data_IF_906039280967
#
_entry.id   IF_906039280967
#
_cell.length_a   1.000
_cell.length_b   1.000
_cell.length_c   1.000
_cell.angle_alpha   90.00
_cell.angle_beta   90.00
_cell.angle_gamma   90.00
#
_symmetry.space_group_name_H-M   'P 1'
#
loop_
_entity.id
_entity.type
_entity.pdbx_description
1 polymer ?
#
# COMPACT_ATOMS: atom_id res chain seq x y z
N UNK A 1 -15.18 26.30 -9.75
CA UNK A 1 -15.43 26.97 -8.98
C UNK A 1 -14.28 26.11 -8.05
N UNK A 2 -13.05 26.23 -7.80
CA UNK A 2 -12.19 25.66 -7.13
C UNK A 2 -11.63 26.97 -6.02
N UNK A 3 -12.52 26.92 -4.35
CA UNK A 3 -12.45 28.13 -3.53
C UNK A 3 -10.96 27.84 -2.94
N UNK A 4 -10.25 28.79 -3.31
CA UNK A 4 -8.75 29.11 -2.86
C UNK A 4 -8.60 29.10 -1.25
N UNK A 5 -9.41 29.29 -0.80
CA UNK A 5 -9.29 29.32 0.56
C UNK A 5 -9.41 28.07 1.37
N UNK A 6 -9.31 26.67 1.08
CA UNK A 6 -9.41 25.66 1.42
C UNK A 6 -8.62 24.91 0.71
N UNK A 7 -7.71 25.65 0.49
CA UNK A 7 -6.60 24.38 -0.17
C UNK A 7 -5.53 24.25 0.45
N UNK A 8 -5.00 23.46 0.61
CA UNK A 8 -3.83 22.90 1.24
C UNK A 8 -2.19 23.53 0.90
N UNK A 9 -1.88 24.29 1.33
CA UNK A 9 -0.50 24.62 0.81
C UNK A 9 0.38 23.75 0.80
N UNK A 10 0.75 23.57 -0.65
CA UNK A 10 1.69 23.01 -1.54
C UNK A 10 3.22 22.28 -0.45
N UNK A 11 3.58 23.59 0.12
CA UNK A 11 4.88 23.59 0.75
C UNK A 11 4.58 22.85 2.24
N UNK A 12 3.09 22.80 2.34
CA UNK A 12 3.04 22.24 4.07
C UNK A 12 2.69 20.86 4.14
N UNK A 13 2.90 19.80 2.90
CA UNK A 13 2.99 18.76 2.60
C UNK A 13 4.66 18.30 2.50
N UNK A 14 4.96 17.64 2.96
CA UNK A 14 6.48 17.02 2.93
C UNK A 14 6.38 15.92 2.84
N UNK A 15 6.91 15.27 1.53
CA UNK A 15 6.99 13.49 1.14
C UNK A 15 8.40 13.25 1.08
N UNK A 16 8.70 12.66 1.63
CA UNK A 16 9.84 11.56 1.95
C UNK A 16 10.78 13.04 1.81
N UNK A 17 10.87 13.67 2.90
CA UNK A 17 11.64 14.90 2.83
C UNK A 17 11.32 16.09 2.55
N UNK A 18 10.80 16.01 1.18
CA UNK A 18 11.22 17.73 0.49
C UNK A 18 9.27 17.99 0.10
N UNK A 19 9.27 19.34 0.58
CA UNK A 19 8.36 20.04 0.53
C UNK A 19 7.66 19.92 -0.91
N UNK A 20 6.55 19.00 -1.17
CA UNK A 20 5.52 19.77 -2.60
C UNK A 20 5.90 21.30 -2.95
N UNK A 21 5.68 21.31 -4.13
CA UNK A 21 4.94 22.42 -5.17
C UNK A 21 3.91 21.94 -5.54
N UNK A 22 3.14 22.84 -6.51
CA UNK A 22 2.01 22.97 -6.78
C UNK A 22 1.27 21.83 -7.70
N UNK A 23 2.62 21.67 -8.56
CA UNK A 23 2.64 20.45 -9.58
C UNK A 23 2.60 19.43 -8.90
N UNK A 24 3.42 18.95 -8.16
CA UNK A 24 3.58 17.45 -7.43
C UNK A 24 2.53 17.34 -6.65
N UNK A 25 1.82 17.89 -5.83
CA UNK A 25 0.69 18.34 -5.03
C UNK A 25 -0.49 18.00 -5.83
N UNK A 26 -0.55 18.76 -7.35
CA UNK A 26 -1.70 18.33 -8.53
C UNK A 26 -1.59 16.99 -8.70
N UNK A 27 -0.44 16.63 -9.34
CA UNK A 27 -0.38 15.37 -9.71
C UNK A 27 -0.64 14.01 -8.62
N UNK A 28 -0.36 14.53 -6.90
CA UNK A 28 -1.11 13.40 -6.20
C UNK A 28 -2.27 13.44 -6.19
N UNK A 29 -3.06 14.94 -6.34
CA UNK A 29 -4.66 14.90 -5.93
C UNK A 29 -5.21 14.41 -6.94
N UNK A 30 -4.63 14.72 -8.11
CA UNK A 30 -5.40 14.13 -9.74
C UNK A 30 -4.90 12.75 -10.39
N UNK A 31 -4.50 11.80 -9.30
CA UNK A 31 -3.94 10.77 -9.72
C UNK A 31 -5.33 9.43 -9.39
N UNK A 32 -5.50 8.37 -10.01
CA UNK A 32 -6.88 7.13 -9.92
C UNK A 32 -6.68 7.30 -8.70
N UNK A 33 -6.01 7.06 -8.02
CA UNK A 33 -6.01 6.58 -6.24
C UNK A 33 -5.31 7.64 -5.48
N UNK A 34 -5.91 8.76 -5.01
CA UNK A 34 -4.99 9.74 -4.22
C UNK A 34 -4.92 9.45 -2.66
N UNK A 35 -4.11 10.19 -2.19
CA UNK A 35 -4.55 9.96 -0.59
C UNK A 35 -5.77 10.71 0.21
N UNK A 36 -6.49 9.52 0.69
CA UNK A 36 -7.86 10.32 1.43
C UNK A 36 -7.32 10.83 2.64
N UNK A 37 -7.98 12.36 2.73
CA UNK A 37 -8.07 13.29 3.68
C UNK A 37 -6.30 13.70 4.04
N UNK A 38 -6.14 13.97 2.91
CA UNK A 38 -4.52 14.62 2.74
C UNK A 38 -4.51 16.38 3.51
N UNK A 39 -3.52 15.97 4.66
CA UNK A 39 -3.72 17.73 5.45
C UNK A 39 -2.02 18.06 5.21
N UNK A 40 -1.49 18.59 5.48
CA UNK A 40 -0.14 19.69 6.16
C UNK A 40 -0.07 18.92 7.03
N UNK A 41 1.43 18.23 7.11
CA UNK A 41 2.26 17.60 7.36
C UNK A 41 3.24 16.60 7.14
N UNK A 42 3.92 15.61 7.28
CA UNK A 42 5.36 14.62 6.67
C UNK A 42 4.74 13.23 6.68
N UNK A 43 4.87 13.16 5.72
CA UNK A 43 4.70 11.97 4.63
C UNK A 43 5.32 11.38 3.86
N UNK A 44 5.49 9.65 3.89
CA UNK A 44 6.47 8.78 2.92
C UNK A 44 5.35 8.19 2.13
N UNK A 45 6.14 7.98 1.10
CA UNK A 45 5.70 7.24 -0.20
C UNK A 45 6.82 6.22 -0.79
N UNK A 46 6.09 5.32 -0.85
CA UNK A 46 7.16 4.17 -1.51
C UNK A 46 6.54 4.32 -3.56
N UNK A 47 7.10 4.79 -3.97
CA UNK A 47 7.03 4.79 -5.40
C UNK A 47 6.54 3.91 -6.64
N UNK A 48 7.39 2.47 -5.73
CA UNK A 48 7.96 1.30 -6.54
C UNK A 48 6.11 0.48 -6.55
N UNK A 49 5.44 0.62 -5.22
CA UNK A 49 3.98 -0.33 -4.36
C UNK A 49 3.18 0.54 -4.98
N UNK A 50 3.30 2.07 -4.33
CA UNK A 50 2.40 2.98 -4.21
C UNK A 50 2.14 3.02 -2.53
N UNK A 51 2.66 2.30 -1.42
CA UNK A 51 2.63 2.53 -0.45
C UNK A 51 2.48 3.93 0.03
N UNK A 52 1.43 4.52 1.29
CA UNK A 52 1.93 5.59 1.40
C UNK A 52 1.34 6.20 2.83
N UNK A 53 2.07 6.83 3.63
CA UNK A 53 1.62 6.66 5.14
C UNK A 53 2.46 8.52 5.66
N UNK A 54 2.05 8.33 6.98
CA UNK A 54 2.39 9.79 7.73
C UNK A 54 4.00 9.09 8.23
N UNK A 55 4.91 9.98 8.18
CA UNK A 55 6.49 9.48 8.47
C UNK A 55 6.74 9.10 10.00
N UNK A 56 7.05 7.90 10.35
CA UNK A 56 7.01 7.47 11.32
C UNK A 56 5.83 6.36 11.68
N UNK A 57 5.30 6.23 11.19
CA UNK A 57 4.20 5.14 10.80
C UNK A 57 4.24 4.07 9.44
N UNK A 58 3.64 3.29 10.09
CA UNK A 58 3.01 1.64 9.45
C UNK A 58 2.28 2.42 7.78
N UNK A 59 2.59 1.63 7.19
CA UNK A 59 1.77 2.16 5.77
C UNK A 59 0.05 2.69 6.34
N UNK A 60 -0.54 3.54 5.71
CA UNK A 60 -2.02 3.63 5.73
C UNK A 60 -2.80 3.57 4.81
N UNK A 61 -2.33 3.59 3.51
CA UNK A 61 -2.76 3.54 2.34
C UNK A 61 -2.07 2.97 1.51
N UNK A 62 -2.71 2.52 -0.07
CA UNK A 62 -1.78 2.46 -1.40
C UNK A 62 -2.45 3.03 -1.82
N UNK A 63 -1.83 4.32 -2.63
CA UNK A 63 -2.00 5.59 -3.43
C UNK A 63 -1.18 4.87 -5.36
N UNK A 64 -1.67 6.01 -6.26
CA UNK A 64 -1.69 5.33 -7.75
C UNK A 64 0.72 5.42 -7.31
N UNK A 65 0.85 3.82 -8.16
CA UNK A 65 2.40 4.12 -7.96
C UNK A 65 3.37 4.81 -8.87
N UNK A 66 4.34 4.86 -8.87
CA UNK A 66 5.36 5.95 -10.21
C UNK A 66 4.80 7.46 -10.04
N UNK A 67 4.29 7.93 -9.10
CA UNK A 67 4.13 9.28 -9.03
C UNK A 67 5.50 9.93 -8.59
N UNK A 68 5.67 11.14 -9.66
CA UNK A 68 7.00 11.99 -9.15
C UNK A 68 7.04 13.00 -8.18
N UNK A 69 7.03 12.41 -7.21
CA UNK A 69 6.33 13.19 -5.95
C UNK A 69 7.17 13.25 -4.66
N UNK A 70 7.70 14.19 -3.67
CA UNK A 70 8.54 13.63 -2.92
C UNK A 70 10.06 13.62 -3.38
N UNK A 71 11.10 13.12 -2.16
CA UNK A 71 12.20 12.90 -2.57
C UNK A 71 12.59 11.63 -2.39
N UNK A 72 13.82 10.90 -2.09
CA UNK A 72 13.99 9.37 -2.04
C UNK A 72 13.74 8.95 -1.13
N UNK A 73 13.15 7.77 -0.56
CA UNK A 73 12.27 6.83 0.44
C UNK A 73 13.81 6.80 1.42
N UNK A 74 13.22 6.97 2.36
CA UNK A 74 14.20 7.11 3.52
C UNK A 74 13.86 5.63 4.42
N UNK A 75 15.25 4.48 4.77
CA UNK A 75 15.30 3.93 5.08
C UNK A 75 14.07 3.59 6.64
N UNK A 76 14.31 4.71 7.34
CA UNK A 76 13.21 5.07 8.33
C UNK A 76 12.14 5.12 8.73
N UNK A 77 11.62 5.62 7.19
CA UNK A 77 10.71 6.50 7.38
C UNK A 77 9.31 5.93 7.93
N UNK A 78 9.18 4.98 7.82
CA UNK A 78 7.95 4.38 8.50
C UNK A 78 8.25 4.06 10.02
N UNK A 79 9.28 4.10 10.50
CA UNK A 79 10.11 3.90 11.77
C UNK A 79 9.73 2.28 12.26
N UNK A 80 10.02 1.83 11.06
CA UNK A 80 10.83 0.15 10.92
C UNK A 80 11.54 -0.45 12.11
N UNK A 81 11.54 -1.49 12.80
CA UNK A 81 12.52 -1.85 13.72
C UNK A 81 12.60 -3.67 13.24
N UNK A 82 12.34 -4.24 12.60
CA UNK A 82 12.49 -5.31 11.44
C UNK A 82 13.81 -5.81 11.33
N UNK A 83 14.50 -4.83 10.79
CA UNK A 83 16.09 -5.25 10.09
C UNK A 83 15.71 -5.53 8.74
N UNK A 84 14.32 -5.87 8.71
CA UNK A 84 13.75 -6.18 7.05
C UNK A 84 13.41 -5.26 5.99
N UNK A 85 13.92 -4.89 4.75
CA UNK A 85 13.57 -3.87 4.18
C UNK A 85 12.48 -4.28 3.23
N UNK A 86 12.11 -3.58 2.65
CA UNK A 86 11.00 -3.07 1.50
C UNK A 86 11.26 -2.41 0.58
N UNK A 87 11.46 -2.05 -0.61
CA UNK A 87 11.63 -1.09 -1.42
C UNK A 87 12.82 -0.27 -1.11
N UNK A 88 13.75 -0.36 0.08
CA UNK A 88 14.49 0.11 0.81
C UNK A 88 13.84 0.27 2.42
N UNK A 89 12.90 0.83 2.48
CA UNK A 89 12.45 1.44 4.12
C UNK A 89 12.39 -0.07 4.66
N UNK A 90 12.60 0.05 5.84
CA UNK A 90 12.71 -1.00 6.88
C UNK A 90 11.06 -0.42 7.37
N UNK A 91 10.68 -2.43 7.83
CA UNK A 91 9.05 -2.44 7.37
C UNK A 91 8.84 -2.62 8.97
N UNK A 92 7.41 -2.27 9.36
CA UNK A 92 6.94 -2.55 10.57
C UNK A 92 6.66 -3.48 10.80
N UNK A 93 6.45 -4.11 12.21
CA UNK A 93 6.66 -5.09 12.98
C UNK A 93 4.93 -5.99 12.05
N UNK A 94 3.99 -5.18 12.06
CA UNK A 94 2.50 -5.69 11.08
C UNK A 94 3.11 -6.28 9.78
N UNK A 95 3.63 -5.43 9.06
CA UNK A 95 4.35 -5.88 7.75
C UNK A 95 5.01 -7.12 7.83
N UNK A 96 6.06 -7.05 8.61
CA UNK A 96 6.38 -8.70 8.93
C UNK A 96 5.52 -9.97 9.34
N UNK A 97 4.80 -9.67 10.40
CA UNK A 97 3.80 -10.80 10.21
C UNK A 97 2.66 -11.22 8.88
N UNK A 98 2.55 -10.17 7.92
CA UNK A 98 2.02 -10.24 7.21
C UNK A 98 2.50 -10.97 5.93
N UNK A 99 4.22 -10.93 5.66
CA UNK A 99 4.92 -11.68 5.00
C UNK A 99 5.22 -12.56 5.57
N UNK A 100 5.46 -13.01 7.05
CA UNK A 100 5.51 -14.74 7.67
C UNK A 100 4.42 -15.10 7.32
N UNK A 101 3.31 -14.69 7.08
CA UNK A 101 1.69 -15.30 6.81
C UNK A 101 1.78 -15.79 5.47
N UNK A 102 2.14 -14.77 4.29
CA UNK A 102 2.18 -15.37 3.32
C UNK A 102 2.78 -16.27 3.24
N UNK A 103 4.07 -16.65 3.86
CA UNK A 103 4.84 -17.94 3.98
C UNK A 103 6.51 -17.26 3.09
N UNK A 104 6.49 -15.77 3.28
CA UNK A 104 8.00 -15.21 3.14
C UNK A 104 8.95 -15.64 4.00
N UNK A 105 10.38 -16.36 3.34
CA UNK A 105 11.14 -15.89 4.47
C UNK A 105 11.88 -14.63 5.00
N UNK A 106 11.65 -14.78 6.28
CA UNK A 106 12.31 -13.29 6.84
C UNK A 106 13.50 -13.93 7.51
N UNK A 107 14.55 -13.77 7.36
CA UNK A 107 15.67 -14.21 8.06
C UNK A 107 16.43 -13.13 8.85
N UNK A 108 15.92 -11.96 9.13
CA UNK A 108 16.00 -11.01 9.67
C UNK A 108 16.91 -9.24 9.31
N UNK A 109 17.49 -10.08 8.42
CA UNK A 109 18.34 -9.58 7.45
C UNK A 109 17.91 -9.03 6.37
N UNK A 110 16.85 -9.46 5.61
CA UNK A 110 16.51 -9.25 4.13
C UNK A 110 16.08 -8.42 3.78
N UNK A 111 16.64 -7.94 2.53
CA UNK A 111 16.21 -6.83 1.53
C UNK A 111 15.03 -7.25 0.30
N UNK A 112 14.26 -6.94 0.11
CA UNK A 112 13.11 -7.19 -0.50
C UNK A 112 13.16 -5.98 -1.16
N UNK A 113 12.56 -6.10 -2.83
CA UNK A 113 11.94 -5.39 -3.53
C UNK A 113 10.58 -5.61 -3.84
N UNK A 114 9.53 -5.04 -3.97
CA UNK A 114 7.99 -5.16 -4.07
C UNK A 114 7.70 -3.95 -5.34
N UNK A 115 6.71 -4.89 -6.03
CA UNK A 115 6.16 -3.83 -7.35
C UNK A 115 4.80 -3.37 -6.71
N UNK A 116 3.95 -2.48 -7.51
CA UNK A 116 2.53 -2.10 -7.27
C UNK A 116 1.52 -3.30 -7.95
N UNK A 117 1.69 -4.66 -8.27
CA UNK A 117 0.85 -5.52 -8.30
C UNK A 117 1.28 -6.55 -7.38
N UNK A 118 2.25 -6.23 -6.09
CA UNK A 118 2.22 -7.16 -5.25
C UNK A 118 3.45 -8.07 -5.24
N UNK A 119 4.34 -8.58 -6.55
CA UNK A 119 5.15 -9.06 -6.89
C UNK A 119 6.03 -8.90 -6.22
N UNK A 120 6.86 -9.52 -5.44
CA UNK A 120 7.98 -9.48 -4.64
C UNK A 120 9.61 -10.25 -5.53
N UNK A 121 10.85 -9.54 -5.10
CA UNK A 121 12.03 -10.10 -5.28
C UNK A 121 13.00 -10.05 -3.95
N UNK A 122 13.37 -10.75 -3.62
CA UNK A 122 14.96 -10.71 -2.46
C UNK A 122 16.18 -10.40 -3.32
N UNK A 123 16.51 -9.08 -2.81
CA UNK A 123 17.27 -8.13 -3.54
C UNK A 123 18.80 -8.92 -3.68
N UNK A 124 18.83 -8.94 -4.79
CA UNK A 124 20.12 -9.45 -5.44
C UNK A 124 20.18 -10.67 -5.96
N UNK A 125 18.55 -11.37 -5.86
CA UNK A 125 18.29 -12.38 -7.23
C UNK A 125 17.17 -11.93 -7.47
N UNK A 126 17.29 -12.80 -8.72
CA UNK A 126 16.36 -12.53 -10.68
C UNK A 126 15.00 -12.71 -10.28
N UNK A 127 14.74 -13.87 -9.45
CA UNK A 127 13.22 -14.52 -10.04
C UNK A 127 12.48 -14.14 -8.78
N UNK A 128 10.98 -13.65 -9.48
CA UNK A 128 9.79 -13.18 -8.61
C UNK A 128 10.03 -13.98 -7.74
N UNK A 129 9.61 -14.04 -5.99
CA UNK A 129 8.86 -15.06 -5.30
C UNK A 129 8.18 -15.66 -5.33
N UNK A 130 6.93 -14.41 -5.34
CA UNK A 130 5.41 -14.69 -5.25
C UNK A 130 5.01 -13.16 -5.49
N UNK A 131 3.89 -13.53 -5.23
CA UNK A 131 2.44 -12.05 -4.85
C UNK A 131 2.07 -12.24 -3.82
N UNK A 132 1.79 -11.25 -2.92
CA UNK A 132 0.80 -10.89 -1.64
C UNK A 132 -0.11 -10.79 -1.72
N UNK A 133 -0.58 -10.10 -3.07
CA UNK A 133 -2.27 -10.04 -2.73
C UNK A 133 -2.81 -11.16 -3.81
N UNK A 134 -2.43 -12.55 -4.14
CA UNK A 134 -3.09 -13.46 -4.99
C UNK A 134 -3.97 -14.09 -4.15
N UNK A 135 -3.74 -14.12 -2.75
CA UNK A 135 -4.78 -15.34 -2.04
C UNK A 135 -5.50 -13.95 -1.43
N UNK A 136 -7.03 -14.01 -1.54
CA UNK A 136 -7.90 -13.29 -0.67
C UNK A 136 -7.59 -13.65 0.73
N UNK A 137 -6.99 -14.54 1.22
CA UNK A 137 -6.89 -14.81 2.80
C UNK A 137 -5.64 -13.62 3.03
N UNK A 138 -4.84 -13.32 2.31
CA UNK A 138 -4.02 -12.46 2.57
C UNK A 138 -4.06 -10.94 2.65
N UNK A 139 -5.36 -10.59 1.91
CA UNK A 139 -6.11 -9.24 2.11
C UNK A 139 -7.11 -9.36 3.19
N UNK A 140 -7.69 -10.32 3.85
CA UNK A 140 -8.30 -10.20 5.38
C UNK A 140 -6.94 -10.04 6.15
N UNK A 141 -5.56 -10.61 5.84
CA UNK A 141 -4.76 -10.70 6.84
C UNK A 141 -4.31 -9.38 7.11
N UNK A 142 -4.24 -8.85 5.69
CA UNK A 142 -3.92 -7.10 6.32
C UNK A 142 -4.60 -6.11 6.30
N UNK A 143 -5.77 -6.80 6.24
CA UNK A 143 -7.20 -6.13 7.50
C UNK A 143 -7.07 -5.77 8.80
N UNK A 144 -6.92 -7.06 8.98
CA UNK A 144 -6.44 -7.29 10.63
C UNK A 144 -5.16 -6.87 11.48
N UNK A 145 -4.45 -6.72 10.18
CA UNK A 145 -3.14 -6.25 11.07
C UNK A 145 -3.13 -4.56 10.64
N UNK A 146 -4.16 -4.00 10.21
CA UNK A 146 -4.65 -2.47 10.20
C UNK A 146 -3.64 -2.15 8.92
N UNK A 147 -3.56 -2.74 8.03
CA UNK A 147 -2.34 -2.51 6.63
C UNK A 147 -3.53 -2.35 5.53
N UNK A 148 -3.26 -2.06 4.48
CA UNK A 148 -3.92 -1.10 3.34
C UNK A 148 -3.80 -2.51 2.35
N UNK A 149 -4.86 -2.50 2.21
CA UNK A 149 -5.22 -3.63 0.96
C UNK A 149 -5.21 -2.80 -0.72
N UNK A 150 -4.41 -3.38 -2.16
CA UNK A 150 -4.85 -2.76 -3.20
C UNK A 150 -6.46 -3.02 -3.42
N UNK A 151 -6.45 -1.70 -4.12
CA UNK A 151 -8.18 -1.19 -4.45
C UNK A 151 -8.90 -2.02 -5.61
N UNK A 152 -8.66 -2.75 -6.37
CA UNK A 152 -8.52 -3.70 -7.44
C UNK A 152 -9.42 -5.30 -6.65
N UNK A 153 -9.85 -5.10 -5.11
CA UNK A 153 -9.95 -6.67 -4.98
C UNK A 153 -10.88 -6.78 -3.80
N UNK A 154 -11.82 -5.76 -3.32
CA UNK A 154 -13.15 -6.18 -2.67
C UNK A 154 -14.12 -6.43 -3.41
N UNK A 155 -14.54 -7.80 -4.31
CA UNK A 155 -15.80 -8.36 -4.12
C UNK A 155 -15.92 -9.15 -3.21
N UNK A 156 -17.11 -8.79 -2.43
CA UNK A 156 -17.33 -9.89 -0.98
C UNK A 156 -18.15 -11.06 -1.75
N UNK A 157 -17.66 -11.94 -1.55
CA UNK A 157 -18.23 -13.39 -2.18
C UNK A 157 -19.06 -14.07 -1.67
N UNK A 158 -20.71 -13.33 -1.81
CA UNK A 158 -21.91 -13.37 -1.22
C UNK A 158 -22.85 -12.81 -2.92
N UNK A 159 -23.48 -13.50 -3.40
CA UNK A 159 -24.56 -14.37 -3.25
C UNK A 159 -24.12 -16.14 -4.53
N UNK A 160 -23.86 -16.50 -3.93
CA UNK A 160 -24.48 -17.80 -3.92
C UNK A 160 -26.22 -18.02 -4.09
N UNK A 161 -26.88 -18.79 -4.29
CA UNK A 161 -26.91 -19.98 -4.66
C UNK A 161 -27.81 -20.22 -5.96
N UNK A 162 -27.32 -20.86 -6.74
CA UNK A 162 -28.00 -21.70 -8.08
C UNK A 162 -29.19 -23.03 -7.30
N UNK A 163 -30.08 -22.95 -7.91
CA UNK A 163 -31.15 -24.06 -8.30
C UNK A 163 -31.38 -24.77 -7.08
N UNK A 164 -32.88 -24.59 -6.80
CA UNK A 164 -33.83 -25.21 -6.23
C UNK A 164 -34.63 -26.37 -7.92
N UNK A 165 -34.29 -27.32 -8.12
CA UNK A 165 -34.77 -27.83 -8.98
C UNK A 165 -36.24 -28.37 -8.86
N UNK A 166 -36.89 -28.37 -9.74
CA UNK A 166 -37.78 -29.18 -10.17
C UNK A 166 -38.43 -30.25 -8.79
N UNK A 167 -39.93 -30.49 -8.47
CA UNK A 167 -40.67 -31.40 -8.00
C UNK A 167 -41.40 -31.27 -7.20
N UNK A 168 -42.73 -30.83 -7.45
CA UNK A 168 -43.92 -30.94 -6.81
C UNK A 168 -45.03 -31.46 -7.82
N UNK A 169 -45.55 -32.95 -7.57
CA UNK A 169 -46.95 -32.98 -7.98
C UNK A 169 -47.85 -32.58 -7.38
N UNK A 170 -49.07 -32.81 -8.42
CA UNK A 170 -50.38 -32.51 -8.26
C UNK A 170 -51.10 -31.70 -7.22
N UNK A 171 -51.63 -30.69 -8.52
CA UNK A 171 -53.56 -31.08 -8.62
C UNK A 171 -53.43 -30.81 -9.78
#
# INVERSE_FOLDING_TARGET
MFCETNQIPAENVIVNGEPLDWDKLTLLLTCSNPPKGLKPGFYWYDKASGFWGKEGQRPSQIICPRLEVGGNLERNASNGKTNVTVNGREITIEELWLLKWAGVPCDGTTDFWMSHDGSYIEVGQKNVKGHIWEKSTMKLASLMLSLPVPSSSLTPASQGENEISEHNLQQ
#
